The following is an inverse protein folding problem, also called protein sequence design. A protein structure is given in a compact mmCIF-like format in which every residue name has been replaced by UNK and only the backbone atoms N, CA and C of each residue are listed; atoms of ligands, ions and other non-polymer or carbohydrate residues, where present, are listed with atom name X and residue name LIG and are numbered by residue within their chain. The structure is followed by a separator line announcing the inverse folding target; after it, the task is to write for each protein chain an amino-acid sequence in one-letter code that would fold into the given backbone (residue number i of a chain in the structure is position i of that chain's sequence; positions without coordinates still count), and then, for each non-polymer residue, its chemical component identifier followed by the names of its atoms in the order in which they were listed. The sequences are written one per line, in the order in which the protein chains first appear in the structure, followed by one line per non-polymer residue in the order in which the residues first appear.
data_IF_007142779915
#
_entry.id   IF_007142779915
#
_cell.length_a   1.000
_cell.length_b   1.000
_cell.length_c   1.000
_cell.angle_alpha   90.00
_cell.angle_beta   90.00
_cell.angle_gamma   90.00
#
_symmetry.space_group_name_H-M   'P 1'
#
loop_
_entity.id
_entity.type
_entity.pdbx_description
1 polymer ?
#
# COMPACT_ATOMS: atom_id res chain seq x y z
N UNK A 1 -5.96 7.58 -8.64
CA UNK A 1 -7.25 7.76 -7.33
C UNK A 1 -7.46 6.22 -7.46
N UNK A 2 -7.31 4.99 -6.63
CA UNK A 2 -8.10 3.83 -6.71
C UNK A 2 -9.88 3.99 -6.24
N UNK A 3 -10.25 4.48 -8.09
CA UNK A 3 -11.89 4.47 -8.03
C UNK A 3 -12.69 3.27 -8.03
N UNK A 4 -13.03 3.30 -6.39
CA UNK A 4 -14.22 2.56 -6.37
C UNK A 4 -14.02 1.41 -6.17
N UNK A 5 -13.44 0.61 -4.91
CA UNK A 5 -13.45 -0.66 -4.48
C UNK A 5 -15.22 -0.70 -3.90
N UNK A 6 -16.03 -0.79 -4.75
CA UNK A 6 -17.59 -0.98 -4.77
C UNK A 6 -17.50 -1.66 -3.20
N UNK A 7 -17.93 -1.61 -2.42
CA UNK A 7 -18.46 -2.26 -1.60
C UNK A 7 -19.80 -1.68 -0.33
N UNK A 8 -20.62 -2.44 -0.16
CA UNK A 8 -21.99 -2.58 0.33
C UNK A 8 -21.97 -2.89 1.69
N UNK A 9 -22.72 -1.50 2.42
CA UNK A 9 -23.05 -1.57 3.84
C UNK A 9 -24.57 -2.11 4.21
N UNK A 10 -24.64 -2.69 5.24
CA UNK A 10 -25.64 -3.53 5.67
C UNK A 10 -24.98 -3.85 7.33
N UNK A 11 -25.75 -2.66 8.04
CA UNK A 11 -26.26 -2.37 8.98
C UNK A 11 -24.79 -2.38 10.15
N UNK A 12 -24.18 -3.18 10.51
CA UNK A 12 -22.65 -2.89 11.08
C UNK A 12 -21.45 -3.63 10.10
N UNK A 13 -22.44 -3.88 9.44
CA UNK A 13 -21.02 -4.78 8.61
C UNK A 13 -20.74 -4.44 7.15
N UNK A 14 -19.77 -4.38 6.53
CA UNK A 14 -19.54 -4.01 5.20
C UNK A 14 -19.26 -5.41 4.29
N UNK A 15 -19.61 -5.71 3.51
CA UNK A 15 -19.40 -6.15 2.15
C UNK A 15 -18.42 -5.95 0.91
N UNK A 16 -17.01 -6.47 0.54
CA UNK A 16 -16.55 -6.35 -0.39
C UNK A 16 -16.10 -7.29 -1.28
N UNK A 17 -16.06 -7.23 -2.69
CA UNK A 17 -15.20 -8.43 -3.92
C UNK A 17 -14.25 -8.73 -3.02
N UNK A 18 -12.72 -9.37 -3.10
CA UNK A 18 -11.83 -9.87 -3.24
C UNK A 18 -11.13 -9.74 -4.13
N UNK A 19 -10.11 -10.00 -5.31
CA UNK A 19 -9.45 -10.36 -6.03
C UNK A 19 -8.49 -11.27 -5.58
N UNK A 20 -8.37 -12.21 -4.65
CA UNK A 20 -7.71 -13.09 -4.30
C UNK A 20 -7.82 -13.46 -3.19
N UNK A 21 -9.07 -14.60 -3.10
CA UNK A 21 -9.62 -15.21 -2.13
C UNK A 21 -8.48 -15.44 -0.72
N UNK A 22 -7.69 -16.14 -1.59
CA UNK A 22 -6.64 -16.64 -0.62
C UNK A 22 -5.53 -16.02 0.16
N UNK A 23 -5.13 -14.46 -0.61
CA UNK A 23 -4.89 -13.27 0.34
C UNK A 23 -5.64 -13.31 1.14
N UNK A 24 -7.04 -12.90 0.74
CA UNK A 24 -7.81 -12.12 1.35
C UNK A 24 -8.03 -12.45 2.81
N UNK A 25 -8.70 -14.04 2.74
CA UNK A 25 -8.22 -15.37 3.80
C UNK A 25 -7.57 -15.12 4.82
N UNK A 26 -6.21 -14.95 4.22
CA UNK A 26 -5.06 -14.62 5.09
C UNK A 26 -4.78 -13.39 5.79
N UNK A 27 -5.39 -12.58 4.92
CA UNK A 27 -5.49 -11.29 5.94
C UNK A 27 -6.22 -10.84 7.02
N UNK A 28 -7.45 -11.61 6.27
CA UNK A 28 -8.63 -12.01 7.29
C UNK A 28 -8.18 -12.74 8.82
N UNK A 29 -7.32 -13.69 8.49
CA UNK A 29 -7.05 -14.53 10.09
C UNK A 29 -6.15 -13.59 10.86
N UNK A 30 -5.25 -12.81 9.96
CA UNK A 30 -4.55 -11.60 10.59
C UNK A 30 -5.02 -10.82 11.24
N UNK A 31 -5.72 -10.07 10.55
CA UNK A 31 -6.33 -9.22 10.93
C UNK A 31 -7.77 -9.45 12.48
N UNK A 32 -8.34 -10.71 12.64
CA UNK A 32 -9.22 -11.10 13.40
C UNK A 32 -8.39 -11.08 14.60
N UNK A 33 -7.11 -11.89 14.95
CA UNK A 33 -6.69 -12.13 16.21
C UNK A 33 -5.78 -10.64 16.43
N UNK A 34 -5.90 -9.49 15.63
CA UNK A 34 -4.68 -8.25 15.95
C UNK A 34 -5.51 -7.60 16.88
N UNK A 35 -5.08 -6.80 17.69
CA UNK A 35 -5.03 -5.47 18.46
C UNK A 35 -4.23 -4.86 18.48
N UNK A 36 -4.23 -3.38 18.20
CA UNK A 36 -3.16 -2.10 18.25
C UNK A 36 -3.50 -1.06 18.58
N UNK A 37 -2.59 -0.50 19.95
CA UNK A 37 -3.31 0.51 20.71
C UNK A 37 -3.03 1.66 19.46
N UNK A 38 -4.18 2.69 19.60
CA UNK A 38 -4.30 3.69 19.58
C UNK A 38 -4.16 3.48 17.85
N UNK A 39 -4.78 2.58 17.26
CA UNK A 39 -5.18 2.03 15.41
C UNK A 39 -6.77 1.39 15.61
N UNK A 40 -8.00 1.81 15.36
CA UNK A 40 -9.58 0.70 15.32
C UNK A 40 -8.98 -0.21 13.85
N UNK A 41 -9.33 -1.13 13.89
CA UNK A 41 -9.01 -2.31 13.04
C UNK A 41 -10.65 -2.70 12.26
N UNK A 42 -10.92 -2.64 11.12
CA UNK A 42 -11.92 -3.10 10.69
C UNK A 42 -11.89 -4.63 10.46
N UNK A 43 -12.07 -5.37 12.08
CA UNK A 43 -12.64 -6.60 12.52
C UNK A 43 -13.03 -7.38 11.14
N UNK A 44 -12.53 -8.88 10.84
CA UNK A 44 -13.24 -9.32 9.68
C UNK A 44 -14.30 -10.17 10.06
N UNK A 45 -15.37 -10.13 9.43
CA UNK A 45 -16.78 -11.21 9.80
C UNK A 45 -16.69 -12.62 9.44
N UNK A 46 -17.12 -13.30 9.88
CA UNK A 46 -16.78 -15.30 8.92
C UNK A 46 -18.37 -15.12 8.67
N UNK A 47 -19.00 -15.63 7.59
CA UNK A 47 -19.65 -16.32 7.37
C UNK A 47 -20.43 -17.38 8.16
N UNK A 48 -21.53 -17.92 7.81
CA UNK A 48 -22.55 -18.73 8.72
C UNK A 48 -21.56 -20.25 8.88
N UNK A 49 -20.76 -20.71 8.04
CA UNK A 49 -19.93 -22.07 7.52
C UNK A 49 -18.59 -21.39 8.24
N UNK A 50 -18.37 -20.67 9.08
CA UNK A 50 -16.67 -20.19 9.24
C UNK A 50 -15.92 -19.50 8.34
N UNK A 51 -15.98 -19.45 7.06
CA UNK A 51 -15.32 -18.90 6.34
C UNK A 51 -14.84 -17.07 6.44
N UNK A 52 -14.00 -17.14 5.61
CA UNK A 52 -13.42 -15.38 5.97
C UNK A 52 -14.36 -15.04 4.33
N UNK A 53 -14.14 -15.85 3.27
CA UNK A 53 -14.59 -15.59 1.76
C UNK A 53 -15.21 -16.55 1.27
N UNK A 54 -16.34 -16.11 0.74
CA UNK A 54 -17.38 -16.69 0.60
C UNK A 54 -17.88 -15.71 -1.29
N UNK A 55 -17.71 -17.04 -1.92
CA UNK A 55 -17.89 -16.78 -4.06
C UNK A 55 -17.18 -15.45 -3.89
N UNK A 56 -16.09 -15.21 -3.61
CA UNK A 56 -15.37 -14.06 -3.90
C UNK A 56 -15.45 -12.37 -3.18
N UNK A 57 -16.29 -12.62 -2.05
CA UNK A 57 -17.17 -11.41 -1.05
C UNK A 57 -16.27 -11.95 0.43
N UNK A 58 -15.80 -10.66 1.10
CA UNK A 58 -15.45 -10.72 2.36
C UNK A 58 -16.15 -9.99 3.17
N UNK A 59 -15.94 -10.05 4.14
CA UNK A 59 -17.26 -9.06 5.30
C UNK A 59 -16.14 -8.58 6.38
N UNK A 60 -16.31 -7.78 7.12
CA UNK A 60 -15.75 -6.80 7.93
C UNK A 60 -16.68 -5.80 8.52
N UNK A 61 -16.33 -5.71 9.91
CA UNK A 61 -17.12 -4.60 10.87
C UNK A 61 -16.76 -3.19 10.19
N UNK A 62 -18.34 -2.70 10.01
CA UNK A 62 -18.11 -1.19 9.73
C UNK A 62 -17.02 -0.43 10.74
N UNK A 63 -16.22 0.42 10.26
CA UNK A 63 -15.60 1.26 10.63
C UNK A 63 -15.96 2.55 10.51
N UNK A 64 -16.41 3.39 10.66
CA UNK A 64 -16.68 5.27 10.63
C UNK A 64 -15.40 5.98 10.34
N UNK A 65 -15.75 6.71 9.52
CA UNK A 65 -14.41 7.72 9.20
C UNK A 65 -14.36 8.23 7.93
N UNK A 66 -13.14 9.10 7.37
CA UNK A 66 -12.85 9.70 6.02
C UNK A 66 -11.54 9.74 5.93
N UNK A 67 -11.07 9.27 4.61
CA UNK A 67 -9.99 9.81 4.03
C UNK A 67 -9.60 11.22 3.95
N UNK A 68 -8.41 11.83 5.26
CA UNK A 68 -8.24 13.06 5.56
C UNK A 68 -6.72 12.93 5.21
N UNK A 69 -6.19 14.69 4.60
CA UNK A 69 -5.02 14.64 4.36
C UNK A 69 -3.70 14.74 5.75
N UNK A 70 -4.18 13.87 6.72
CA UNK A 70 -3.03 13.66 7.78
C UNK A 70 -1.63 12.62 7.16
N UNK A 71 -1.24 12.77 6.44
CA UNK A 71 -0.15 11.69 5.64
C UNK A 71 0.80 11.43 7.18
N UNK A 72 1.26 12.13 7.71
CA UNK A 72 2.77 11.75 8.92
C UNK A 72 1.32 10.84 9.88
N UNK A 73 0.14 11.20 10.23
CA UNK A 73 -0.58 9.79 11.06
C UNK A 73 -1.03 8.39 10.23
N UNK A 74 -0.76 8.78 9.32
CA UNK A 74 -1.43 7.52 8.38
C UNK A 74 0.17 6.59 8.64
N UNK A 75 0.84 7.40 8.42
CA UNK A 75 2.68 6.64 8.26
C UNK A 75 2.77 6.47 9.90
N UNK A 76 2.24 6.93 10.57
CA UNK A 76 2.35 6.55 12.51
C UNK A 76 1.11 5.55 12.57
N UNK A 77 0.00 5.36 11.80
CA UNK A 77 -0.99 4.01 12.09
C UNK A 77 -0.45 2.63 11.28
N UNK A 78 0.43 2.98 10.62
CA UNK A 78 1.61 1.81 9.22
C UNK A 78 2.69 1.68 10.72
N UNK A 79 3.08 2.42 11.37
CA UNK A 79 4.55 1.76 12.21
C UNK A 79 3.61 1.01 13.23
N UNK A 80 2.72 1.43 13.90
CA UNK A 80 2.17 0.53 14.98
C UNK A 80 1.42 -1.17 14.74
N UNK A 81 0.61 -1.08 13.25
CA UNK A 81 0.88 -2.22 12.35
C UNK A 81 1.40 -2.85 11.94
N UNK A 82 2.61 -2.52 11.84
CA UNK A 82 4.01 -2.89 11.52
C UNK A 82 4.87 -3.35 12.68
N UNK A 83 4.52 -2.68 13.74
CA UNK A 83 5.24 -3.44 14.62
C UNK A 83 4.22 -4.49 15.04
N UNK A 84 3.16 -4.29 15.13
CA UNK A 84 2.25 -5.72 15.72
C UNK A 84 2.18 -6.71 15.11
N UNK A 85 2.84 -6.88 13.53
CA UNK A 85 3.28 -7.29 12.57
C UNK A 85 4.17 -8.15 12.00
N UNK A 86 5.04 -7.65 13.24
CA UNK A 86 6.73 -8.02 13.30
C UNK A 86 7.32 -9.42 13.05
N UNK A 87 6.36 -10.26 14.33
CA UNK A 87 7.25 -11.47 14.18
C UNK A 87 6.50 -12.20 13.55
N UNK A 88 5.22 -11.98 12.48
CA UNK A 88 4.93 -13.05 11.77
C UNK A 88 5.74 -13.37 10.67
N UNK A 89 5.96 -14.78 10.36
CA UNK A 89 6.75 -15.41 8.75
C UNK A 89 6.19 -14.93 7.96
N UNK A 90 7.22 -15.22 6.68
CA UNK A 90 6.60 -14.77 5.31
C UNK A 90 5.60 -15.54 5.01
N UNK A 91 4.19 -15.34 4.63
CA UNK A 91 3.35 -15.59 4.54
C UNK A 91 3.33 -16.75 3.03
N UNK A 92 2.84 -17.78 3.14
CA UNK A 92 2.80 -18.52 1.55
C UNK A 92 2.26 -17.92 0.70
N UNK A 93 0.76 -17.29 1.16
CA UNK A 93 0.01 -16.58 -0.22
C UNK A 93 0.65 -15.57 -0.91
N UNK A 94 2.07 -15.19 -0.41
CA UNK A 94 2.52 -14.48 -1.57
C UNK A 94 3.30 -15.04 -2.23
N UNK A 95 3.64 -16.08 -2.04
CA UNK A 95 4.16 -16.64 -3.24
C UNK A 95 3.90 -17.25 -4.33
N UNK A 96 4.17 -17.00 -5.48
CA UNK A 96 3.73 -17.25 -7.11
C UNK A 96 2.86 -16.13 -7.52
N UNK A 97 2.51 -15.01 -6.28
CA UNK A 97 1.72 -14.15 -7.51
C UNK A 97 1.84 -13.31 -8.20
N UNK A 98 1.06 -13.14 -9.50
CA UNK A 98 1.46 -12.74 -10.34
C UNK A 98 0.50 -11.21 -10.73
N UNK A 99 -0.48 -10.71 -9.56
CA UNK A 99 -1.65 -9.86 -10.07
C UNK A 99 -0.21 -8.46 -10.31
N UNK A 100 -1.39 -7.22 -10.31
CA UNK A 100 -0.74 -6.33 -10.87
C UNK A 100 0.01 -5.84 -9.42
N UNK A 101 -0.18 -5.69 -8.23
CA UNK A 101 0.52 -5.12 -7.10
C UNK A 101 2.43 -5.83 -6.68
N UNK A 102 1.78 -7.34 -7.07
CA UNK A 102 3.14 -8.53 -7.40
C UNK A 102 3.93 -8.05 -8.00
N UNK A 103 3.61 -7.90 -9.20
CA UNK A 103 4.51 -7.52 -10.33
C UNK A 103 4.88 -6.42 -9.90
N UNK A 104 4.15 -4.98 -9.98
CA UNK A 104 4.68 -3.67 -9.79
C UNK A 104 6.03 -3.73 -8.63
N UNK A 105 5.31 -4.61 -7.26
CA UNK A 105 6.68 -4.40 -5.68
C UNK A 105 7.75 -5.19 -6.39
N UNK A 106 7.78 -6.39 -7.59
CA UNK A 106 9.02 -7.14 -7.71
C UNK A 106 9.87 -6.26 -8.66
N UNK A 107 9.10 -5.56 -9.57
CA UNK A 107 9.44 -4.74 -10.78
C UNK A 107 10.80 -3.46 -9.62
N UNK A 108 10.15 -3.01 -9.07
CA UNK A 108 10.78 -1.74 -7.89
C UNK A 108 11.68 -2.06 -7.28
N UNK A 109 11.68 -3.64 -7.06
CA UNK A 109 13.01 -4.07 -6.01
C UNK A 109 13.96 -5.05 -7.16
N UNK A 110 13.50 -4.85 -8.54
CA UNK A 110 14.66 -5.54 -9.58
C UNK A 110 14.72 -6.51 -9.43
N UNK A 111 13.62 -7.25 -8.93
CA UNK A 111 12.95 -8.61 -8.66
C UNK A 111 12.85 -9.43 -10.20
N UNK A 112 12.04 -8.49 -11.18
CA UNK A 112 11.25 -8.74 -12.16
C UNK A 112 11.66 -7.59 -13.37
N UNK A 113 11.64 -7.86 -14.75
CA UNK A 113 11.42 -7.18 -15.28
C UNK A 113 10.32 -6.85 -15.90
N UNK A 114 10.23 -6.18 -16.32
CA UNK A 114 8.44 -5.17 -17.25
C UNK A 114 8.81 -4.86 -18.37
N UNK A 115 7.95 -5.02 -19.30
CA UNK A 115 8.05 -4.04 -20.39
C UNK A 115 7.15 -2.94 -19.97
N UNK A 116 7.43 -1.68 -19.94
CA UNK A 116 6.45 -0.96 -19.87
C UNK A 116 6.00 0.32 -20.75
N UNK A 117 4.93 0.69 -21.28
CA UNK A 117 4.55 1.50 -22.40
C UNK A 117 5.68 3.15 -22.05
N UNK A 118 6.28 3.73 -22.93
CA UNK A 118 6.88 4.76 -22.90
C UNK A 118 5.57 6.13 -22.35
N UNK A 119 4.88 6.11 -22.97
CA UNK A 119 3.78 7.04 -22.48
C UNK A 119 3.38 7.18 -21.63
N UNK A 120 3.00 6.10 -20.81
CA UNK A 120 2.56 5.37 -19.35
C UNK A 120 3.52 5.81 -18.37
N UNK A 121 4.75 6.39 -18.55
CA UNK A 121 5.65 6.09 -17.37
C UNK A 121 6.92 5.51 -17.95
N UNK A 122 6.69 4.69 -18.70
CA UNK A 122 7.45 3.24 -18.71
C UNK A 122 9.03 4.47 -18.85
N UNK A 123 9.32 5.19 -19.32
CA UNK A 123 10.55 6.03 -19.70
C UNK A 123 10.98 6.98 -18.34
N UNK A 124 10.10 7.35 -17.76
CA UNK A 124 10.83 8.16 -16.29
C UNK A 124 10.98 6.64 -15.28
N UNK A 125 10.23 5.56 -15.09
CA UNK A 125 10.69 4.17 -14.58
C UNK A 125 11.80 3.69 -15.00
N UNK A 126 12.43 3.48 -16.34
CA UNK A 126 13.51 3.11 -16.49
C UNK A 126 14.80 4.45 -16.14
N UNK A 127 14.95 5.36 -16.27
CA UNK A 127 15.07 6.56 -15.95
C UNK A 127 15.47 6.57 -14.34
N UNK A 128 14.72 6.19 -13.97
CA UNK A 128 14.39 6.02 -12.43
C UNK A 128 15.77 5.05 -11.95
N UNK A 129 14.92 3.65 -12.23
CA UNK A 129 15.46 2.14 -12.12
C UNK A 129 16.76 2.07 -12.31
N UNK A 130 17.54 2.92 -12.98
CA UNK A 130 18.86 3.12 -13.28
C UNK A 130 19.86 3.94 -11.80
N UNK A 131 19.11 4.48 -10.25
CA UNK A 131 19.85 4.83 -9.21
C UNK A 131 19.23 3.80 -7.99
N UNK A 132 18.89 2.85 -8.52
CA UNK A 132 18.91 1.85 -7.34
C UNK A 132 20.38 1.41 -7.43
N UNK A 133 20.38 1.37 -5.45
CA UNK A 133 21.35 0.29 -5.43
C UNK A 133 21.23 -0.63 -3.91
N UNK A 134 22.10 -1.45 -3.47
CA UNK A 134 21.56 -2.51 -3.01
C UNK A 134 20.84 -1.57 -1.14
N UNK A 135 20.18 -1.90 -0.70
CA UNK A 135 19.73 -1.70 0.56
C UNK A 135 19.77 -3.05 2.13
N UNK A 136 19.99 -2.60 2.94
CA UNK A 136 20.34 -3.56 4.12
C UNK A 136 19.48 -3.18 4.95
N UNK A 137 18.15 -3.60 4.89
CA UNK A 137 17.02 -3.57 5.61
C UNK A 137 16.19 -5.03 5.30
N UNK A 138 15.56 -4.78 6.95
CA UNK A 138 15.36 -6.36 7.06
C UNK A 138 13.09 -6.64 6.50
N UNK A 139 13.09 -7.26 5.82
CA UNK A 139 11.64 -7.83 5.31
C UNK A 139 10.49 -7.93 6.40
N UNK A 140 9.30 -7.49 6.51
CA UNK A 140 8.43 -8.07 7.49
C UNK A 140 6.92 -8.00 6.62
N UNK A 141 5.90 -8.20 6.86
CA UNK A 141 4.76 -7.95 6.74
C UNK A 141 4.61 -6.64 6.55
N UNK A 142 4.05 -5.91 5.76
CA UNK A 142 3.65 -4.62 5.53
C UNK A 142 2.00 -5.02 4.55
N UNK A 143 1.38 -3.44 4.83
CA UNK A 143 0.32 -3.24 4.16
C UNK A 143 0.66 -2.39 2.78
N UNK A 144 0.62 -3.03 2.00
CA UNK A 144 1.26 -2.17 0.46
C UNK A 144 0.79 -0.68 -0.15
N UNK A 145 -0.83 -0.45 0.89
CA UNK A 145 -1.85 0.35 0.19
C UNK A 145 -2.73 1.22 1.22
N UNK A 146 -1.75 1.67 2.00
CA UNK A 146 -1.93 2.81 3.13
C UNK A 146 -2.74 3.42 2.97
N UNK A 147 -2.32 4.49 1.53
CA UNK A 147 -3.05 5.58 1.29
C UNK A 147 -4.38 5.61 1.54
N UNK A 148 -5.46 4.71 0.78
CA UNK A 148 -6.76 4.48 0.73
C UNK A 148 -7.45 3.77 1.91
N UNK A 149 -6.63 3.30 3.19
CA UNK A 149 -6.94 1.97 3.71
C UNK A 149 -6.88 2.78 5.00
N UNK A 150 -6.83 4.17 5.58
CA UNK A 150 -7.02 4.90 6.69
C UNK A 150 -7.78 5.48 6.98
N UNK A 151 -8.64 5.28 7.67
CA UNK A 151 -9.62 6.64 7.63
C UNK A 151 -9.64 7.08 9.40
N UNK A 152 -10.47 8.25 9.29
CA UNK A 152 -10.26 9.39 10.00
C UNK A 152 -11.96 9.47 10.83
N UNK A 153 -11.95 9.44 12.11
CA UNK A 153 -13.29 9.71 12.82
C UNK A 153 -12.84 10.26 13.97
N UNK A 154 -12.49 11.08 14.42
CA UNK A 154 -11.76 12.28 15.60
C UNK A 154 -9.94 11.93 15.06
N UNK A 155 -9.73 11.74 16.59
CA UNK A 155 -7.93 11.58 16.71
C UNK A 155 -7.52 10.04 16.04
N UNK A 156 -8.38 9.01 16.19
CA UNK A 156 -7.84 7.49 16.28
C UNK A 156 -7.86 6.85 14.83
N UNK A 157 -6.74 7.12 14.39
CA UNK A 157 -6.99 6.49 13.15
C UNK A 157 -7.82 5.04 13.04
N UNK A 158 -8.60 4.38 11.36
CA UNK A 158 -9.00 3.24 11.69
C UNK A 158 -8.62 2.38 10.19
N UNK A 159 -7.96 1.17 10.23
CA UNK A 159 -7.63 0.46 9.25
C UNK A 159 -8.98 -0.37 8.90
N UNK A 160 -8.56 -0.17 7.12
CA UNK A 160 -10.01 -0.70 6.82
C UNK A 160 -9.98 -2.39 6.52
N UNK A 161 -8.80 -2.94 5.71
CA UNK A 161 -8.06 -3.76 5.24
C UNK A 161 -6.25 -4.01 5.72
N UNK A 162 -5.99 -5.52 4.99
CA UNK A 162 -4.74 -5.59 4.82
C UNK A 162 -4.38 -5.91 3.62
N UNK A 163 -3.41 -5.14 2.87
CA UNK A 163 -3.30 -5.87 1.77
C UNK A 163 -1.60 -5.90 1.55
N UNK A 164 -1.39 -7.40 1.89
CA UNK A 164 -0.28 -7.42 2.19
C UNK A 164 1.19 -7.67 1.40
N UNK A 165 2.20 -6.96 1.76
CA UNK A 165 3.27 -7.37 1.16
C UNK A 165 4.42 -8.00 1.78
N UNK A 166 5.91 -8.08 1.17
CA UNK A 166 6.65 -8.82 1.56
C UNK A 166 7.98 -7.95 1.62
N UNK A 167 8.40 -6.73 2.80
CA UNK A 167 8.86 -5.95 2.38
C UNK A 167 9.24 -4.92 3.72
N UNK A 168 10.95 -4.05 3.58
CA UNK A 168 10.63 -3.04 5.03
C UNK A 168 9.53 -2.10 5.07
N UNK A 169 9.33 -2.00 6.48
CA UNK A 169 8.01 -1.35 7.27
C UNK A 169 8.61 0.33 6.33
N UNK A 170 9.68 0.84 5.97
CA UNK A 170 10.50 2.09 5.99
C UNK A 170 9.42 2.53 4.05
N UNK A 171 9.57 1.05 3.53
CA UNK A 171 9.01 1.01 1.90
C UNK A 171 7.89 1.00 2.29
N UNK A 172 6.84 1.12 3.19
CA UNK A 172 5.43 1.11 3.13
C UNK A 172 5.22 2.63 3.54
N UNK A 173 5.83 3.17 4.17
CA UNK A 173 5.51 4.24 4.42
C UNK A 173 6.56 5.01 3.36
N UNK A 174 6.99 4.60 2.52
CA UNK A 174 7.03 5.50 1.17
C UNK A 174 6.44 5.61 0.40
N UNK A 175 5.80 4.69 0.58
CA UNK A 175 4.31 4.38 -0.73
C UNK A 175 3.43 5.47 -0.15
N UNK A 176 3.59 5.60 1.33
CA UNK A 176 2.22 6.79 1.94
C UNK A 176 2.83 7.90 1.19
N UNK A 177 4.33 8.40 1.68
CA UNK A 177 4.46 9.50 0.88
C UNK A 177 4.45 9.56 -0.69
N UNK A 178 4.95 8.91 -1.41
CA UNK A 178 4.89 8.86 -3.10
C UNK A 178 3.43 9.26 -2.96
N UNK A 179 2.60 8.50 -2.83
CA UNK A 179 0.98 8.93 -2.99
C UNK A 179 0.28 10.17 -2.43
N UNK A 180 0.42 10.61 -1.40
CA UNK A 180 0.74 11.79 -0.87
C UNK A 180 0.95 12.86 -1.84
N UNK A 181 2.32 12.69 -2.46
CA UNK A 181 2.88 13.81 -3.27
C UNK A 181 2.25 13.29 -4.30
N UNK A 182 1.72 12.51 -4.63
CA UNK A 182 1.31 12.42 -6.54
C UNK A 182 -0.12 12.77 -6.43
N UNK A 183 -1.28 12.73 -5.59
CA UNK A 183 -2.53 12.84 -5.69
C UNK A 183 -3.01 13.70 -3.95
N UNK A 184 -1.86 13.34 -3.13
CA UNK A 184 -3.05 13.87 -1.72
C UNK A 184 -2.57 15.21 -1.60
N UNK A 185 -1.70 16.26 -2.62
CA UNK A 185 -1.70 17.45 -2.24
C UNK A 185 -0.77 17.97 -1.67
N UNK A 186 -0.06 16.39 -1.17
CA UNK A 186 1.09 16.84 0.46
C UNK A 186 2.15 17.98 -0.32
N UNK A 187 2.81 19.00 0.78
CA UNK A 187 3.95 19.92 0.49
C UNK A 187 5.29 19.19 0.09
N UNK A 188 6.23 19.55 -0.42
CA UNK A 188 7.21 18.95 -0.48
C UNK A 188 8.15 18.85 0.14
N UNK A 189 8.06 19.08 1.52
CA UNK A 189 9.01 18.67 2.96
C UNK A 189 8.45 17.23 3.55
N UNK A 190 6.88 16.87 2.87
CA UNK A 190 6.87 15.85 3.74
C UNK A 190 7.77 14.52 3.74
N UNK A 191 8.61 14.25 2.58
CA UNK A 191 9.78 13.18 2.30
C UNK A 191 10.60 13.80 3.23
N UNK A 192 11.00 14.83 3.74
CA UNK A 192 12.65 15.64 4.78
C UNK A 192 11.82 15.28 6.40
N UNK A 193 10.90 14.74 6.52
CA UNK A 193 9.99 14.82 7.95
C UNK A 193 10.24 13.29 8.30
N UNK A 194 10.32 12.35 7.47
CA UNK A 194 10.52 11.05 7.82
C UNK A 194 11.88 10.22 6.89
N UNK A 195 12.82 11.45 6.91
CA UNK A 195 14.60 11.08 6.43
C UNK A 195 14.90 10.43 7.61
N UNK A 196 14.49 10.32 9.10
CA UNK A 196 15.53 9.66 9.60
C UNK A 196 15.14 7.97 9.78
N UNK A 197 14.07 7.76 8.64
CA UNK A 197 14.13 6.45 8.46
C UNK A 197 15.14 5.62 7.86
N UNK A 198 15.53 3.91 7.76
CA UNK A 198 16.51 3.17 7.26
C UNK A 198 16.45 3.27 5.57
N UNK A 199 17.39 3.50 4.96
CA UNK A 199 17.67 3.61 3.53
C UNK A 199 16.89 4.59 3.14
N UNK A 200 16.15 5.91 3.89
CA UNK A 200 15.21 6.34 3.20
C UNK A 200 15.17 6.85 2.06
N UNK A 201 16.32 7.76 1.21
CA UNK A 201 16.11 7.44 -0.34
C UNK A 201 16.08 6.55 -1.18
N UNK A 202 16.72 5.33 -0.83
CA UNK A 202 16.20 3.93 -1.59
C UNK A 202 15.04 3.40 -1.29
N UNK A 203 14.29 4.12 -0.13
CA UNK A 203 12.51 3.27 0.24
C UNK A 203 11.60 4.35 -0.93
N UNK A 204 12.20 5.41 -0.55
CA UNK A 204 11.17 6.62 -1.64
C UNK A 204 11.03 6.36 -3.26
N UNK A 205 12.62 5.76 -3.24
CA UNK A 205 12.80 5.71 -5.07
C UNK A 205 12.22 3.80 -5.44
N UNK A 206 11.95 3.37 -4.41
CA UNK A 206 11.09 1.66 -4.81
C UNK A 206 9.88 2.22 -5.20
N UNK A 207 9.40 3.16 -3.56
CA UNK A 207 8.07 3.54 -3.94
C UNK A 207 7.67 4.30 -5.21
N UNK A 208 8.32 5.41 -5.56
CA UNK A 208 8.30 5.89 -6.89
C UNK A 208 8.09 4.86 -7.95
N UNK A 209 9.03 4.01 -8.12
CA UNK A 209 9.23 2.38 -9.17
C UNK A 209 7.67 1.88 -8.80
N UNK A 210 7.66 1.59 -8.01
CA UNK A 210 5.98 0.42 -7.17
C UNK A 210 5.14 1.43 -8.06
N UNK A 211 4.80 2.80 -7.92
CA UNK A 211 3.72 3.56 -8.55
C UNK A 211 3.55 3.77 -9.86
N UNK A 212 4.79 4.11 -10.52
CA UNK A 212 5.17 3.63 -11.96
C UNK A 212 5.01 2.73 -12.81
N UNK A 213 5.10 1.64 -11.95
CA UNK A 213 5.18 0.61 -12.59
C UNK A 213 3.68 -0.38 -12.81
N UNK A 214 2.96 0.41 -11.36
CA UNK A 214 1.72 0.07 -11.50
C UNK A 214 0.57 0.71 -12.72
N UNK A 215 1.19 2.07 -12.79
CA UNK A 215 0.43 2.99 -13.54
C UNK A 215 0.74 2.47 -14.75
N UNK A 216 1.99 2.30 -15.36
CA UNK A 216 1.96 2.39 -16.60
C UNK A 216 1.23 0.39 -17.27
N UNK A 217 1.07 -0.74 -16.04
CA UNK A 217 0.23 -1.33 -16.37
C UNK A 217 -0.92 -1.20 -16.75
N UNK A 218 -1.58 -0.26 -16.04
CA UNK A 218 -3.41 -0.27 -15.57
C UNK A 218 -3.78 0.01 -16.71
N UNK A 219 -4.89 -0.80 -17.46
CA UNK A 219 -6.08 -0.40 -18.65
C UNK A 219 -6.07 0.84 -18.26
N UNK A 220 -6.39 1.50 -17.67
CA UNK A 220 -6.95 3.34 -17.54
C UNK A 220 -5.98 4.03 -17.32
N UNK A 221 -4.51 3.77 -17.37
CA UNK A 221 -3.18 4.54 -17.53
C UNK A 221 -3.21 5.76 -19.09
N UNK A 222 -3.27 7.03 -18.78
CA UNK A 222 -2.71 7.61 -19.49
C UNK A 222 -1.83 8.69 -19.61
N UNK A 223 -0.97 9.31 -20.44
CA UNK A 223 0.08 10.56 -20.27
C UNK A 223 -1.02 11.46 -19.08
N UNK A 224 -2.45 11.93 -18.88
CA UNK A 224 -2.79 12.02 -18.43
C UNK A 224 -3.07 12.32 -16.71
N UNK A 225 -3.03 11.38 -16.54
CA UNK A 225 -3.01 10.62 -15.21
C UNK A 225 -1.64 10.78 -14.49
N UNK A 226 -0.42 10.61 -15.13
CA UNK A 226 0.73 10.70 -15.00
C UNK A 226 1.26 12.04 -14.26
N UNK A 227 1.10 13.44 -14.52
CA UNK A 227 2.19 14.64 -13.96
C UNK A 227 2.29 14.27 -12.72
N UNK A 228 1.27 13.73 -11.64
CA UNK A 228 1.46 13.59 -10.18
C UNK A 228 2.54 12.87 -9.55
N UNK A 229 2.59 11.36 -10.50
CA UNK A 229 3.51 11.02 -10.43
C UNK A 229 5.15 11.32 -10.92
N UNK A 230 5.21 12.27 -11.87
CA UNK A 230 6.08 12.88 -12.33
C UNK A 230 6.75 14.02 -11.74
N UNK A 231 5.72 14.43 -10.90
CA UNK A 231 6.20 15.77 -9.65
C UNK A 231 6.74 14.78 -8.70
N UNK A 232 5.99 13.58 -8.14
CA UNK A 232 6.75 12.51 -6.99
C UNK A 232 7.92 12.42 -7.21
N UNK A 233 8.37 11.84 -8.31
CA UNK A 233 9.35 11.31 -8.89
C UNK A 233 10.45 12.25 -9.12
N UNK A 234 10.20 13.51 -9.29
CA UNK A 234 11.28 14.35 -9.15
C UNK A 234 11.72 15.23 -7.98
N UNK A 235 10.62 15.04 -7.09
CA UNK A 235 11.48 15.16 -5.57
C UNK A 235 12.03 14.08 -5.21
N UNK A 236 11.62 12.69 -5.20
CA UNK A 236 12.50 11.67 -5.29
C UNK A 236 14.00 11.98 -5.73
N UNK A 237 13.70 12.01 -6.79
CA UNK A 237 15.62 12.00 -7.50
C UNK A 237 16.57 13.14 -6.79
N UNK A 238 15.47 14.05 -6.34
CA UNK A 238 16.24 15.40 -5.84
C UNK A 238 16.75 14.75 -4.39
N UNK A 239 16.71 13.92 -4.24
CA UNK A 239 17.10 13.06 -1.94
C UNK A 239 17.94 11.82 -2.94
N UNK A 240 18.64 11.24 -4.01
CA UNK A 240 19.19 10.30 -4.20
C UNK A 240 20.52 10.92 -4.04
#
# INVERSE_FOLDING_TARGET
MWAGRRAWHCGDVLVRPVPDNAVAAWSAGVLDGLQVEGLRLAHPVRSSDGRWVVAGWAASRYVPGVLEPRYDAVIEAANRLHAATAELTRPRVLDGRDDLLARSAAAAWGERRLSLDPATGGTLYAELAAYRTAVQVTPQVVHAELFGAVLFDGDVPALVDLVPAWRPKEWAAAVVVVDALAWGGADDTLPHRWAHLDEWPQMLLRAALYRLALHAQHPEASARTLPGLERAAGLVTALL
#
